data_IF_161784669453
#
_entry.id   IF_161784669453
#
_cell.length_a   1.000
_cell.length_b   1.000
_cell.length_c   1.000
_cell.angle_alpha   90.00
_cell.angle_beta   90.00
_cell.angle_gamma   90.00
#
_symmetry.space_group_name_H-M   'P 1'
#
loop_
_entity.id
_entity.type
_entity.pdbx_description
1 polymer ?
#
# COMPACT_ATOMS: atom_id res chain seq x y z
N UNK A 1 -47.34 49.79 -15.28
CA UNK A 1 -47.00 51.52 -15.59
C UNK A 1 -47.05 52.28 -14.46
N UNK A 2 -45.43 52.58 -14.47
CA UNK A 2 -44.31 53.23 -14.80
C UNK A 2 -43.54 53.26 -14.08
N UNK A 3 -41.71 52.45 -14.44
CA UNK A 3 -40.83 53.11 -14.43
C UNK A 3 -40.27 53.75 -13.64
N UNK A 4 -38.68 53.02 -13.13
CA UNK A 4 -37.56 53.91 -12.92
C UNK A 4 -36.93 55.14 -13.10
N UNK A 5 -36.45 55.63 -12.37
CA UNK A 5 -35.19 56.44 -12.74
C UNK A 5 -34.08 56.36 -11.61
N UNK A 6 -32.75 55.91 -11.52
CA UNK A 6 -31.53 56.25 -10.58
C UNK A 6 -30.96 57.79 -10.97
N UNK A 7 -30.55 58.09 -9.64
CA UNK A 7 -28.84 58.96 -10.08
C UNK A 7 -27.47 58.28 -9.54
N UNK A 8 -26.55 58.41 -9.81
CA UNK A 8 -25.14 58.25 -9.40
C UNK A 8 -24.83 59.69 -9.11
N UNK A 9 -23.88 59.12 -7.78
CA UNK A 9 -22.65 60.31 -7.70
C UNK A 9 -22.49 60.13 -6.21
N UNK A 10 -21.60 60.12 -6.03
CA UNK A 10 -20.20 61.28 -5.29
C UNK A 10 -19.07 60.19 -4.45
N UNK A 11 -17.74 60.81 -5.01
CA UNK A 11 -16.34 60.24 -4.66
C UNK A 11 -15.92 59.45 -2.80
N UNK A 12 -15.56 58.88 -2.61
CA UNK A 12 -13.90 59.05 -1.88
C UNK A 12 -13.36 57.96 -1.75
N UNK A 13 -11.88 58.14 -2.32
CA UNK A 13 -10.76 57.31 -1.83
C UNK A 13 -10.74 55.99 -0.29
N UNK A 14 -9.64 54.95 -0.75
CA UNK A 14 -9.00 54.50 0.01
C UNK A 14 -8.42 53.27 -0.72
N UNK A 15 -7.32 53.20 -0.93
CA UNK A 15 -6.49 51.76 -1.93
C UNK A 15 -6.28 51.08 -0.76
N UNK A 16 -6.37 49.96 -0.79
CA UNK A 16 -5.56 48.48 -0.74
C UNK A 16 -5.34 47.51 -1.07
N UNK A 17 -4.77 46.96 -0.62
CA UNK A 17 -3.56 46.28 -1.67
C UNK A 17 -4.38 44.70 -2.32
N UNK A 18 -3.83 44.73 -3.46
CA UNK A 18 -3.64 43.25 -4.45
C UNK A 18 -2.44 42.49 -3.85
N UNK A 19 -1.99 41.70 -3.92
CA UNK A 19 -1.00 40.83 -3.78
C UNK A 19 0.40 40.64 -5.04
N UNK A 20 1.41 41.83 -4.33
CA UNK A 20 2.58 41.48 -5.64
C UNK A 20 3.16 40.47 -6.36
N UNK A 21 3.31 40.26 -7.53
CA UNK A 21 3.96 39.09 -8.06
C UNK A 21 5.33 39.50 -8.14
N UNK A 22 6.35 38.47 -7.18
CA UNK A 22 7.73 38.44 -6.91
C UNK A 22 7.87 36.96 -6.16
N UNK A 23 8.14 36.10 -7.29
CA UNK A 23 9.30 34.94 -6.85
C UNK A 23 9.96 35.15 -7.11
N UNK A 24 10.66 35.22 -5.40
CA UNK A 24 12.42 35.08 -5.12
C UNK A 24 13.01 33.76 -5.55
N UNK A 25 13.44 33.30 -6.71
CA UNK A 25 14.85 32.94 -6.59
C UNK A 25 15.20 31.41 -5.78
N UNK A 26 14.68 29.74 -6.56
CA UNK A 26 15.15 29.18 -5.66
C UNK A 26 16.99 29.44 -6.31
N UNK A 27 17.60 29.35 -4.96
CA UNK A 27 19.40 29.08 -4.60
C UNK A 27 19.47 27.74 -4.89
N UNK A 28 20.63 28.06 -6.53
CA UNK A 28 20.95 26.89 -6.93
C UNK A 28 22.43 26.48 -5.70
N UNK A 29 22.06 25.29 -5.21
CA UNK A 29 23.72 24.56 -4.39
C UNK A 29 24.96 24.37 -5.19
N UNK A 30 25.78 25.69 -4.79
CA UNK A 30 27.14 25.71 -4.84
C UNK A 30 27.68 24.75 -4.35
N UNK A 31 28.72 24.11 -5.62
CA UNK A 31 29.45 22.62 -5.10
C UNK A 31 29.52 21.41 -5.87
N UNK A 32 29.79 21.10 -7.07
CA UNK A 32 30.05 20.18 -7.50
C UNK A 32 30.96 19.87 -8.87
N UNK A 33 31.82 20.36 -8.20
CA UNK A 33 33.56 19.62 -9.38
C UNK A 33 32.79 18.48 -9.99
N UNK A 34 33.38 18.85 -11.04
CA UNK A 34 33.42 17.66 -12.27
C UNK A 34 34.52 16.49 -12.44
N UNK A 35 34.00 14.86 -11.82
CA UNK A 35 34.97 14.12 -12.24
C UNK A 35 35.24 13.98 -13.69
N UNK A 36 35.92 13.52 -14.22
CA UNK A 36 36.82 13.40 -15.65
C UNK A 36 35.75 12.30 -16.14
N UNK A 37 36.00 11.59 -17.80
CA UNK A 37 35.57 11.51 -18.50
C UNK A 37 35.29 9.72 -18.35
N UNK A 38 34.20 9.21 -17.85
CA UNK A 38 33.98 7.89 -17.61
C UNK A 38 32.18 6.91 -18.29
N UNK A 39 32.80 6.71 -19.93
CA UNK A 39 31.52 6.46 -20.41
C UNK A 39 30.36 5.12 -19.91
N UNK A 40 30.01 5.75 -19.23
CA UNK A 40 28.90 4.44 -18.13
C UNK A 40 28.10 5.13 -18.32
N UNK A 41 27.06 4.56 -19.29
CA UNK A 41 25.12 5.01 -18.99
C UNK A 41 24.65 4.86 -18.06
N UNK A 42 24.70 6.41 -16.84
CA UNK A 42 23.82 6.50 -15.63
C UNK A 42 22.41 6.64 -16.74
N UNK A 43 21.76 5.61 -15.75
CA UNK A 43 19.87 5.65 -16.30
C UNK A 43 19.75 6.43 -14.53
N UNK A 44 19.28 7.50 -15.29
CA UNK A 44 18.94 9.06 -14.32
C UNK A 44 18.05 8.22 -13.04
N UNK A 45 17.89 8.55 -11.91
CA UNK A 45 17.11 8.72 -10.62
C UNK A 45 15.93 8.80 -11.20
N UNK A 46 15.55 9.68 -11.87
CA UNK A 46 14.18 10.93 -12.37
C UNK A 46 13.05 9.16 -13.44
N UNK A 47 13.86 8.20 -14.02
CA UNK A 47 13.06 7.38 -14.98
C UNK A 47 12.78 6.04 -13.64
N UNK A 48 12.83 6.16 -12.78
CA UNK A 48 12.63 4.63 -11.76
C UNK A 48 11.93 5.89 -11.14
N UNK A 49 11.76 6.97 -10.54
CA UNK A 49 10.82 7.67 -9.92
C UNK A 49 9.44 7.98 -10.67
N UNK A 50 9.09 7.83 -12.20
CA UNK A 50 8.51 8.35 -12.67
C UNK A 50 7.65 6.78 -12.76
N UNK A 51 8.41 5.90 -13.32
CA UNK A 51 7.92 4.35 -13.29
C UNK A 51 6.92 4.33 -11.87
N UNK A 52 7.35 4.34 -10.42
CA UNK A 52 6.76 4.13 -9.32
C UNK A 52 5.76 5.11 -9.36
N UNK A 53 5.58 6.45 -9.31
CA UNK A 53 4.61 7.12 -9.52
C UNK A 53 3.48 6.80 -10.86
N UNK A 54 3.69 6.17 -11.74
CA UNK A 54 2.80 6.02 -12.79
C UNK A 54 2.26 4.45 -12.14
N UNK A 55 2.95 3.46 -11.59
CA UNK A 55 2.39 2.44 -10.79
C UNK A 55 1.19 2.71 -9.68
N UNK A 56 1.79 3.71 -8.85
CA UNK A 56 1.03 4.14 -7.87
C UNK A 56 0.01 4.36 -8.44
N UNK A 57 0.11 5.61 -9.20
CA UNK A 57 -1.08 6.41 -10.32
C UNK A 57 -2.24 4.95 -10.64
N UNK A 58 -1.59 4.17 -11.27
CA UNK A 58 -2.51 3.23 -11.52
C UNK A 58 -3.33 2.44 -10.78
N UNK A 59 -2.49 2.05 -9.69
CA UNK A 59 -3.03 1.17 -8.75
C UNK A 59 -4.42 1.70 -7.44
N UNK A 60 -3.85 3.22 -7.35
CA UNK A 60 -5.14 4.28 -7.19
C UNK A 60 -6.17 4.19 -7.67
N UNK A 61 -6.26 4.15 -9.30
CA UNK A 61 -7.74 4.38 -10.16
C UNK A 61 -8.19 3.07 -10.24
N UNK A 62 -7.55 1.62 -9.94
CA UNK A 62 -7.80 0.49 -10.12
C UNK A 62 -8.74 0.38 -8.71
N UNK A 63 -8.02 0.71 -7.51
CA UNK A 63 -9.07 1.01 -6.42
C UNK A 63 -9.49 1.60 -6.04
N UNK A 64 -9.88 2.73 -6.94
CA UNK A 64 -10.81 4.16 -6.91
C UNK A 64 -11.91 3.04 -7.75
N UNK A 65 -11.85 2.64 -8.73
CA UNK A 65 -12.85 1.92 -9.67
C UNK A 65 -13.40 0.76 -8.96
N UNK A 66 -12.97 -0.38 -7.91
CA UNK A 66 -13.41 -0.80 -7.45
C UNK A 66 -14.66 -0.49 -5.79
N UNK A 67 -13.94 0.57 -5.78
CA UNK A 67 -14.56 1.38 -4.44
C UNK A 67 -15.60 1.64 -4.51
N UNK A 68 -16.48 2.50 -5.32
CA UNK A 68 -17.96 2.08 -5.57
C UNK A 68 -18.66 3.20 -4.75
N UNK A 69 -18.61 4.47 -4.45
CA UNK A 69 -19.60 5.26 -3.41
C UNK A 69 -20.07 4.71 -2.21
N UNK A 70 -18.83 3.73 -1.17
CA UNK A 70 -19.32 4.15 0.47
C UNK A 70 -18.19 4.22 1.27
N UNK A 71 -17.29 4.95 1.26
CA UNK A 71 -16.04 5.87 1.58
C UNK A 71 -15.44 4.89 2.99
N UNK A 72 -16.10 4.70 4.18
CA UNK A 72 -15.24 4.27 5.16
C UNK A 72 -15.16 2.49 5.40
N UNK A 73 -16.10 1.75 4.56
CA UNK A 73 -16.01 0.39 4.83
C UNK A 73 -14.75 -0.39 4.10
N UNK A 74 -14.43 -0.05 2.67
CA UNK A 74 -13.97 -0.60 1.68
C UNK A 74 -12.28 0.15 2.21
N UNK A 75 -12.05 1.36 2.83
CA UNK A 75 -10.84 1.68 2.94
C UNK A 75 -10.12 0.24 4.33
N UNK A 76 -11.03 0.13 5.23
CA UNK A 76 -10.90 -1.03 6.34
C UNK A 76 -10.35 -2.34 6.20
N UNK A 77 -11.21 -2.33 4.68
CA UNK A 77 -11.05 -4.15 4.25
C UNK A 77 -9.76 -4.21 3.95
N UNK A 78 -9.15 -3.84 2.69
CA UNK A 78 -8.41 -3.30 1.55
C UNK A 78 -7.03 -3.45 2.59
N UNK A 79 -6.52 -2.60 3.59
CA UNK A 79 -5.38 -2.30 3.99
C UNK A 79 -4.87 -3.62 4.61
N UNK A 80 -5.70 -4.51 5.51
CA UNK A 80 -5.43 -5.49 6.02
C UNK A 80 -4.78 -7.09 4.84
N UNK A 81 -5.81 -6.66 3.73
CA UNK A 81 -5.62 -7.73 2.86
C UNK A 81 -3.97 -7.44 1.85
N UNK A 82 -3.53 -5.93 1.57
CA UNK A 82 -2.54 -5.99 0.82
C UNK A 82 -1.33 -6.11 2.16
N UNK A 83 -1.81 -5.82 3.49
CA UNK A 83 -0.76 -6.34 4.31
C UNK A 83 -0.68 -7.19 4.63
N UNK A 84 -1.68 -8.34 4.60
CA UNK A 84 -1.19 -9.91 4.84
C UNK A 84 -0.79 -10.56 2.97
N UNK A 85 -0.71 -10.06 2.16
CA UNK A 85 -0.58 -10.28 1.11
C UNK A 85 1.52 -10.01 1.12
N UNK A 86 1.33 -9.15 1.65
CA UNK A 86 3.20 -8.44 1.83
C UNK A 86 3.99 -9.47 2.67
N UNK A 87 3.43 -9.91 4.26
CA UNK A 87 3.83 -11.01 4.84
C UNK A 87 3.66 -12.25 4.07
N UNK A 88 2.91 -12.66 3.40
CA UNK A 88 2.72 -14.18 2.44
C UNK A 88 4.20 -13.93 1.79
N UNK A 89 4.50 -12.83 0.96
CA UNK A 89 5.46 -12.62 0.13
C UNK A 89 6.75 -12.49 0.80
N UNK A 90 7.59 -12.00 1.97
CA UNK A 90 8.39 -12.22 2.81
C UNK A 90 8.51 -13.40 3.58
N UNK A 91 7.48 -14.00 3.66
CA UNK A 91 8.36 -15.23 4.10
C UNK A 91 7.95 -16.26 2.84
N UNK A 92 7.30 -16.18 2.27
CA UNK A 92 7.77 -17.35 0.58
C UNK A 92 9.24 -16.96 0.31
N UNK A 93 9.69 -15.32 0.68
CA UNK A 93 11.20 -15.65 0.05
C UNK A 93 12.24 -15.90 1.53
N UNK A 94 11.60 -15.69 2.67
CA UNK A 94 12.34 -16.64 3.56
C UNK A 94 12.31 -17.84 3.87
N UNK A 95 11.41 -18.76 3.14
CA UNK A 95 10.98 -20.53 2.80
C UNK A 95 11.85 -20.48 2.01
N UNK A 96 11.31 -20.11 0.63
CA UNK A 96 12.49 -20.07 -0.16
C UNK A 96 14.14 -20.05 -0.15
N UNK A 97 14.66 -19.75 0.92
CA UNK A 97 16.20 -19.72 1.73
C UNK A 97 16.03 -21.07 2.16
N UNK A 98 15.79 -20.95 3.10
CA UNK A 98 15.64 -22.47 4.02
C UNK A 98 15.44 -23.28 2.74
N UNK A 99 14.71 -23.80 1.97
CA UNK A 99 14.50 -24.88 1.22
C UNK A 99 15.35 -25.26 0.26
N UNK A 100 16.28 -23.98 0.08
CA UNK A 100 17.99 -24.25 -0.77
C UNK A 100 18.66 -24.54 0.35
N UNK A 101 18.61 -24.58 1.61
CA UNK A 101 19.46 -25.04 2.60
C UNK A 101 19.11 -26.80 2.65
N UNK A 102 17.73 -26.98 2.94
CA UNK A 102 17.29 -28.24 3.10
C UNK A 102 16.98 -29.15 1.88
N UNK A 103 16.97 -28.62 0.93
CA UNK A 103 16.79 -29.49 -0.75
C UNK A 103 15.20 -29.28 -0.66
N UNK A 104 14.18 -28.73 -0.21
CA UNK A 104 12.86 -28.82 -0.05
C UNK A 104 11.82 -28.15 0.34
N UNK A 105 10.82 -26.89 -0.08
CA UNK A 105 10.20 -26.31 -0.04
C UNK A 105 8.93 -27.22 1.60
N UNK A 106 8.60 -28.37 0.79
CA UNK A 106 8.20 -29.18 2.19
C UNK A 106 8.66 -29.10 3.91
N UNK A 107 10.05 -29.68 3.55
CA UNK A 107 11.20 -29.91 4.65
C UNK A 107 11.05 -28.30 5.66
N UNK A 108 11.48 -27.28 5.09
CA UNK A 108 11.19 -25.89 5.17
C UNK A 108 10.00 -25.23 5.97
N UNK A 109 8.87 -26.05 5.33
CA UNK A 109 7.64 -25.78 6.26
C UNK A 109 7.34 -26.01 7.23
N UNK A 110 8.26 -27.99 7.69
CA UNK A 110 7.95 -28.56 9.09
C UNK A 110 9.03 -27.89 9.70
N UNK A 111 10.09 -27.41 9.18
CA UNK A 111 11.18 -27.08 9.98
C UNK A 111 11.01 -25.80 10.55
N UNK A 112 10.46 -24.16 9.87
CA UNK A 112 9.88 -23.34 10.34
C UNK A 112 8.28 -23.16 11.22
N UNK A 113 7.85 -24.46 11.15
CA UNK A 113 6.82 -25.06 12.18
C UNK A 113 7.22 -25.47 13.43
N UNK A 114 8.40 -26.12 13.03
CA UNK A 114 9.40 -26.63 14.93
C UNK A 114 9.60 -25.19 15.25
N UNK A 115 10.37 -24.59 14.56
CA UNK A 115 11.29 -22.89 15.07
C UNK A 115 10.63 -22.06 14.51
N UNK A 116 9.88 -21.39 15.31
CA UNK A 116 9.37 -20.17 14.58
C UNK A 116 10.38 -18.77 14.34
N UNK A 117 11.63 -19.12 15.23
CA UNK A 117 11.98 -18.09 15.01
C UNK A 117 13.01 -18.02 13.63
N UNK A 118 12.81 -19.11 12.64
CA UNK A 118 13.82 -19.09 11.45
C UNK A 118 13.24 -17.76 10.29
N UNK A 119 12.70 -17.49 10.98
CA UNK A 119 11.31 -16.37 9.95
C UNK A 119 11.10 -15.07 10.36
N UNK A 120 11.10 -13.90 9.74
CA UNK A 120 10.82 -12.71 10.91
C UNK A 120 9.07 -12.90 10.99
N UNK A 121 8.25 -13.83 10.48
CA UNK A 121 7.27 -13.74 10.87
C UNK A 121 6.31 -15.06 10.29
N UNK A 122 5.85 -15.99 11.69
CA UNK A 122 5.51 -17.16 11.32
C UNK A 122 3.85 -16.74 10.26
N UNK A 123 3.58 -17.20 9.49
CA UNK A 123 1.92 -17.57 8.98
C UNK A 123 1.62 -18.70 8.90
N UNK A 124 1.01 -19.66 9.70
CA UNK A 124 0.43 -20.55 9.81
C UNK A 124 -0.43 -20.76 8.79
N UNK A 125 -0.52 -20.84 7.44
CA UNK A 125 -0.68 -20.76 6.36
C UNK A 125 -0.06 -21.84 5.28
N UNK A 126 -0.26 -22.95 5.09
CA UNK A 126 0.60 -24.27 4.42
C UNK A 126 -0.74 -24.00 3.19
N UNK A 127 0.14 -24.10 2.13
CA UNK A 127 -1.06 -24.25 0.64
C UNK A 127 -0.81 -25.71 0.55
N UNK A 128 -1.70 -26.27 -0.43
CA UNK A 128 -2.36 -28.02 -0.61
C UNK A 128 -0.84 -28.27 -1.13
N UNK A 129 -0.27 -27.50 -2.40
CA UNK A 129 0.81 -27.95 -3.26
C UNK A 129 1.99 -26.85 -2.30
N UNK A 130 2.89 -27.45 -1.86
CA UNK A 130 4.16 -27.38 -1.42
C UNK A 130 4.42 -25.74 -1.89
N UNK A 131 4.85 -26.45 -3.23
CA UNK A 131 5.75 -25.43 -4.91
C UNK A 131 5.01 -24.62 -4.80
N UNK A 132 3.88 -23.97 -4.21
CA UNK A 132 2.81 -22.85 -4.61
C UNK A 132 2.94 -21.91 -3.24
N UNK A 133 2.69 -20.28 -3.89
CA UNK A 133 2.77 -19.62 -3.20
C UNK A 133 2.06 -19.79 -1.77
N UNK A 134 2.83 -18.89 -1.09
CA UNK A 134 1.51 -19.15 0.40
C UNK A 134 0.10 -17.81 0.36
N UNK A 135 0.23 -17.37 -0.27
CA UNK A 135 -0.63 -16.61 -0.72
C UNK A 135 -2.03 -17.54 -1.23
N UNK A 136 -1.30 -18.93 -2.46
CA UNK A 136 -2.95 -19.42 -2.92
C UNK A 136 -3.82 -20.04 -1.92
N UNK A 137 -3.66 -20.07 -0.77
CA UNK A 137 -4.58 -20.39 0.09
C UNK A 137 -5.63 -19.55 0.13
N UNK A 138 -5.08 -17.97 0.13
CA UNK A 138 -6.59 -17.32 0.12
C UNK A 138 -7.00 -16.41 -1.24
N UNK A 139 -6.03 -17.21 -1.95
CA UNK A 139 -6.56 -16.80 -3.51
C UNK A 139 -7.25 -18.22 -4.10
N UNK A 140 -7.39 -19.00 -3.62
CA UNK A 140 -8.41 -20.21 -4.23
C UNK A 140 -9.73 -20.17 -2.84
N UNK A 141 -9.56 -19.63 -2.07
CA UNK A 141 -11.07 -19.52 -1.23
C UNK A 141 -12.40 -19.43 -2.15
N UNK A 142 -12.91 -19.82 -2.30
CA UNK A 142 -14.03 -20.12 -3.33
C UNK A 142 -15.91 -20.23 -2.30
N UNK A 143 -15.66 -20.42 -1.09
CA UNK A 143 -17.34 -20.70 -0.34
C UNK A 143 -15.96 -19.74 1.12
N UNK A 144 -17.78 -19.41 1.40
CA UNK A 144 -17.42 -18.89 3.20
C UNK A 144 -16.26 -17.53 3.09
N UNK A 145 -15.75 -17.09 2.39
CA UNK A 145 -14.61 -16.51 2.19
C UNK A 145 -14.22 -15.11 2.98
N UNK A 146 -15.52 -14.55 3.93
CA UNK A 146 -15.48 -13.78 4.55
C UNK A 146 -15.03 -14.54 6.25
N UNK A 147 -15.80 -15.22 6.36
CA UNK A 147 -15.84 -16.39 7.54
C UNK A 147 -13.96 -17.21 7.74
N UNK A 148 -13.88 -17.77 6.60
CA UNK A 148 -12.52 -18.25 5.86
C UNK A 148 -11.21 -17.34 6.11
N UNK A 149 -11.39 -16.23 5.51
CA UNK A 149 -10.37 -15.14 5.69
C UNK A 149 -10.27 -14.35 6.77
N UNK A 150 -11.56 -14.40 7.62
CA UNK A 150 -11.16 -13.99 9.42
C UNK A 150 -10.45 -14.36 10.14
N UNK A 151 -10.50 -15.73 9.72
CA UNK A 151 -9.38 -16.97 10.55
C UNK A 151 -8.81 -17.10 10.56
N UNK A 152 -8.15 -17.45 9.29
CA UNK A 152 -6.50 -17.31 8.79
C UNK A 152 -6.06 -15.46 9.51
N UNK A 153 -6.56 -14.58 8.97
CA UNK A 153 -5.73 -13.47 9.42
C UNK A 153 -5.67 -13.39 10.84
N UNK A 154 -6.71 -13.68 11.41
CA UNK A 154 -7.20 -13.98 13.17
C UNK A 154 -5.79 -14.76 13.80
N UNK A 155 -5.52 -15.95 13.00
CA UNK A 155 -4.55 -17.11 13.24
C UNK A 155 -2.92 -16.68 13.16
N UNK A 156 -2.97 -15.42 11.75
CA UNK A 156 -1.34 -15.27 11.62
C UNK A 156 -1.37 -14.29 13.07
N UNK A 157 -2.60 -13.66 13.25
CA UNK A 157 -2.19 -12.30 14.30
C UNK A 157 -1.65 -12.99 15.71
N UNK A 158 -2.52 -14.38 15.89
CA UNK A 158 -2.39 -15.00 17.15
C UNK A 158 -0.39 -15.65 16.73
N UNK A 159 -0.30 -15.85 16.10
CA UNK A 159 0.85 -16.51 15.77
C UNK A 159 2.20 -15.83 16.57
N UNK A 160 1.79 -13.95 16.05
CA UNK A 160 2.73 -13.13 16.05
C UNK A 160 1.96 -11.81 16.66
N UNK A 161 2.59 -11.83 18.20
CA UNK A 161 2.29 -10.44 19.30
C UNK A 161 2.12 -9.23 18.50
N UNK A 162 2.98 -9.05 17.34
CA UNK A 162 3.30 -7.64 16.57
C UNK A 162 2.43 -6.98 15.90
N UNK A 163 1.44 -8.34 15.56
CA UNK A 163 0.59 -8.44 14.35
C UNK A 163 -0.68 -8.10 15.14
N UNK A 164 -1.36 -8.29 16.50
CA UNK A 164 -2.15 -8.52 16.87
C UNK A 164 -2.56 -6.58 17.23
N UNK A 165 -4.14 -6.84 16.61
CA UNK A 165 -4.80 -5.38 16.14
C UNK A 165 -4.47 -4.55 15.21
N UNK A 166 -3.53 -4.88 13.74
CA UNK A 166 -3.31 -4.43 13.01
C UNK A 166 -4.11 -5.38 11.62
N UNK A 167 -3.87 -6.74 11.86
CA UNK A 167 -4.81 -7.61 10.58
C UNK A 167 -5.89 -8.34 11.29
N UNK A 168 -6.44 -8.22 12.64
CA UNK A 168 -7.37 -8.75 13.47
C UNK A 168 -8.30 -8.07 13.33
N UNK A 169 -8.18 -6.64 13.18
CA UNK A 169 -9.32 -6.03 13.66
C UNK A 169 -10.48 -5.82 12.88
N UNK A 170 -10.79 -6.01 11.42
CA UNK A 170 -11.52 -6.21 10.82
C UNK A 170 -12.56 -7.74 10.33
N UNK A 171 -13.58 -7.61 10.75
CA UNK A 171 -14.12 -8.93 10.63
C UNK A 171 -15.06 -9.18 9.08
N UNK A 172 -14.39 -10.06 7.87
CA UNK A 172 -14.73 -9.98 6.37
C UNK A 172 -16.39 -10.49 6.76
N UNK A 173 -16.62 -11.06 7.74
CA UNK A 173 -17.68 -12.21 7.73
C UNK A 173 -19.64 -10.81 8.31
N UNK A 174 -18.60 -9.92 9.12
CA UNK A 174 -19.66 -9.04 9.45
C UNK A 174 -20.45 -8.64 8.12
N UNK A 175 -21.95 -8.89 8.50
CA UNK A 175 -23.02 -7.73 7.65
C UNK A 175 -22.97 -6.61 8.63
N UNK A 176 -22.43 -5.94 7.48
CA UNK A 176 -22.95 -4.16 8.22
C UNK A 176 -24.43 -4.18 8.22
N UNK A 177 -25.43 -5.05 8.84
CA UNK A 177 -26.54 -4.01 9.37
C UNK A 177 -26.86 -2.58 9.39
N UNK A 178 -26.63 -1.64 9.19
CA UNK A 178 -27.25 -0.29 9.18
C UNK A 178 -28.33 0.10 9.11
#
# INVERSE_FOLDING_TARGET
MPTARTPKAKKAEATDKGPNPNGSAAKKPSGQTAPGPWTGTWVAATERDNEKASLETKLWDAAYSIRGAKSSVVTRTILPLIFTKRLCDVFDDELDRIAAEVGSREKAFRLVKADKKLVRFYLPLVPADPDEPVWSVVRKLSDKIGEQLTTHLRDVAKANPLLQGIIDRVDFNATTHG
#
